data_IF_298315652507
#
_entry.id   IF_298315652507
#
_cell.length_a   1.000
_cell.length_b   1.000
_cell.length_c   1.000
_cell.angle_alpha   90.00
_cell.angle_beta   90.00
_cell.angle_gamma   90.00
#
_symmetry.space_group_name_H-M   'P 1'
#
loop_
_entity.id
_entity.type
_entity.pdbx_description
1 polymer ?
#
# COMPACT_ATOMS: atom_id res chain seq x y z
N UNK A 1 -4.21 -4.04 -14.96
CA UNK A 1 -3.96 -5.25 -14.16
C UNK A 1 -2.35 -4.41 -13.51
N UNK A 2 -1.67 -4.70 -12.57
CA UNK A 2 -0.50 -4.62 -12.15
C UNK A 2 -0.23 -6.06 -12.24
N UNK A 3 0.43 -6.74 -13.32
CA UNK A 3 1.00 -8.15 -13.54
C UNK A 3 1.55 -8.78 -12.40
N UNK A 4 1.00 -9.70 -12.22
CA UNK A 4 1.54 -10.68 -10.73
C UNK A 4 2.74 -11.05 -11.83
N UNK A 5 3.94 -10.83 -11.62
CA UNK A 5 4.88 -11.36 -11.80
C UNK A 5 5.19 -12.99 -12.53
N UNK A 6 4.97 -13.28 -13.68
CA UNK A 6 4.64 -14.85 -14.04
C UNK A 6 5.75 -15.53 -13.63
N UNK A 7 5.64 -16.50 -12.67
CA UNK A 7 6.59 -17.76 -12.06
C UNK A 7 6.93 -17.17 -10.26
N UNK A 8 6.20 -16.26 -10.09
CA UNK A 8 6.05 -16.27 -8.49
C UNK A 8 5.35 -17.66 -7.60
N UNK A 9 5.58 -19.11 -6.92
CA UNK A 9 5.18 -19.42 -6.13
C UNK A 9 3.80 -18.88 -5.36
N UNK A 10 2.95 -19.46 -5.41
CA UNK A 10 1.29 -19.39 -4.36
C UNK A 10 1.62 -19.58 -3.21
N UNK A 11 1.38 -18.94 -2.59
CA UNK A 11 0.82 -19.41 -0.69
C UNK A 11 -0.79 -19.30 -0.64
N UNK A 12 -0.24 -20.75 -0.01
CA UNK A 12 -1.40 -21.43 0.00
C UNK A 12 -2.69 -21.56 -0.69
N UNK A 13 -1.97 -21.57 -2.07
CA UNK A 13 -3.05 -22.09 -3.56
C UNK A 13 -3.12 -20.70 -3.89
N UNK A 14 -2.99 -19.80 -3.26
CA UNK A 14 -3.31 -18.07 -3.26
C UNK A 14 -2.65 -16.99 -4.17
N UNK A 15 -2.69 -16.56 -5.27
CA UNK A 15 -1.77 -15.31 -5.42
C UNK A 15 -1.17 -14.66 -4.74
N UNK A 16 -0.83 -13.64 -4.74
CA UNK A 16 -0.12 -12.96 -3.81
C UNK A 16 0.62 -11.66 -4.61
N UNK A 17 0.40 -10.36 -3.63
CA UNK A 17 0.45 -8.92 -4.33
C UNK A 17 1.93 -8.64 -3.20
N UNK A 18 3.29 -8.22 -3.65
CA UNK A 18 4.19 -7.65 -2.76
C UNK A 18 3.89 -5.86 -2.71
N UNK A 19 4.72 -5.54 -1.23
CA UNK A 19 4.51 -4.41 -1.22
C UNK A 19 5.05 -3.47 -2.42
N UNK A 20 5.31 -3.81 -3.48
CA UNK A 20 5.57 -3.27 -4.19
C UNK A 20 4.27 -2.29 -4.91
N UNK A 21 3.55 -3.93 -5.25
CA UNK A 21 2.17 -4.26 -6.10
C UNK A 21 1.07 -2.67 -5.31
N UNK A 22 0.95 -3.50 -3.91
CA UNK A 22 0.54 -2.54 -2.96
C UNK A 22 0.45 -1.52 -2.54
N UNK A 23 1.84 -0.89 -2.73
CA UNK A 23 1.44 0.47 -3.07
C UNK A 23 1.35 1.04 -4.42
N UNK A 24 1.79 0.49 -5.65
CA UNK A 24 0.79 1.15 -6.62
C UNK A 24 -0.54 0.92 -6.21
N UNK A 25 -1.20 0.36 -5.55
CA UNK A 25 -2.61 0.03 -5.58
C UNK A 25 -2.96 1.50 -4.60
N UNK A 26 -2.71 2.11 -4.04
CA UNK A 26 -2.26 3.32 -3.12
C UNK A 26 -2.50 2.72 -1.57
N UNK A 27 -2.40 1.16 -1.59
CA UNK A 27 -2.62 0.67 -0.36
C UNK A 27 -1.87 1.55 1.12
N UNK A 28 -0.79 1.73 0.32
CA UNK A 28 0.09 2.02 1.81
C UNK A 28 -0.41 3.90 2.02
N UNK A 29 -0.64 4.42 1.41
CA UNK A 29 -1.16 5.81 1.65
C UNK A 29 -2.31 5.69 2.39
N UNK A 30 -3.34 4.82 1.73
CA UNK A 30 -4.25 4.55 2.81
C UNK A 30 -4.21 4.10 4.75
N UNK A 31 -3.33 3.07 4.51
CA UNK A 31 -2.79 2.71 5.84
C UNK A 31 -2.36 3.34 7.19
N UNK A 32 -1.18 4.43 5.88
CA UNK A 32 -0.74 5.20 6.55
C UNK A 32 -1.55 6.65 7.23
N UNK A 33 -2.35 6.70 6.35
CA UNK A 33 -3.78 7.97 6.60
C UNK A 33 -4.59 7.79 7.76
N UNK A 34 -4.87 6.62 7.52
CA UNK A 34 -6.07 5.76 8.14
C UNK A 34 -5.77 5.53 9.93
N UNK A 35 -4.82 4.86 9.68
CA UNK A 35 -4.34 3.84 10.90
C UNK A 35 -3.11 4.51 11.95
N UNK A 36 -1.62 4.64 10.66
CA UNK A 36 -0.66 5.26 11.31
C UNK A 36 0.31 6.18 11.80
N UNK A 37 -0.26 7.27 10.83
CA UNK A 37 -0.08 8.42 11.08
C UNK A 37 -0.81 9.19 12.34
N UNK A 38 -2.16 8.67 12.96
CA UNK A 38 -2.89 9.32 13.75
C UNK A 38 -2.10 8.69 14.78
N UNK A 39 -1.28 7.59 14.85
CA UNK A 39 -0.37 7.24 15.83
C UNK A 39 1.06 7.71 15.95
N UNK A 40 1.44 8.85 14.90
CA UNK A 40 2.76 8.97 14.70
C UNK A 40 3.81 8.22 13.82
N UNK A 41 2.95 7.38 13.50
CA UNK A 41 3.96 6.11 12.91
C UNK A 41 3.75 6.22 11.09
N UNK A 42 4.61 5.76 9.97
CA UNK A 42 4.55 5.09 8.84
C UNK A 42 5.11 4.41 8.43
N UNK A 43 4.49 3.19 7.68
CA UNK A 43 5.34 2.52 6.70
C UNK A 43 5.77 2.82 5.42
N UNK A 44 7.18 2.74 4.90
CA UNK A 44 7.51 2.75 3.79
C UNK A 44 8.31 1.81 3.76
N UNK A 45 8.51 1.65 2.05
CA UNK A 45 8.96 0.80 0.93
C UNK A 45 10.40 1.73 0.49
N UNK A 46 11.39 0.83 0.51
CA UNK A 46 12.99 0.99 -0.01
C UNK A 46 12.43 0.59 -1.12
N UNK A 47 12.70 1.78 -2.28
CA UNK A 47 12.38 1.68 -4.20
C UNK A 47 13.23 0.69 -4.18
N UNK A 48 14.69 0.61 -4.07
CA UNK A 48 15.66 -0.70 -4.24
C UNK A 48 15.30 -1.93 -4.22
N UNK A 49 14.84 -2.37 -2.71
CA UNK A 49 14.55 -4.26 -2.73
C UNK A 49 12.83 -3.87 -2.45
N UNK A 50 12.01 -2.88 -2.89
CA UNK A 50 10.64 -3.23 -3.07
C UNK A 50 10.50 -4.06 -1.34
N UNK A 51 10.95 -3.62 -0.57
CA UNK A 51 10.97 -4.26 1.30
C UNK A 51 10.26 -3.20 1.87
N UNK A 52 9.33 -3.59 2.46
CA UNK A 52 8.90 -2.50 4.13
C UNK A 52 9.63 -3.19 4.98
N UNK A 53 10.79 -2.24 5.52
CA UNK A 53 11.93 -2.76 6.63
C UNK A 53 11.34 -2.42 8.35
N UNK A 54 10.06 -1.75 7.94
CA UNK A 54 9.30 -1.39 9.09
C UNK A 54 8.41 -0.29 9.05
N UNK A 55 8.14 0.69 10.30
CA UNK A 55 7.76 1.83 10.23
C UNK A 55 8.54 3.40 10.75
N UNK A 56 8.25 4.08 10.14
CA UNK A 56 9.05 5.16 10.64
C UNK A 56 8.38 6.13 12.04
N UNK A 57 8.61 7.15 12.51
CA UNK A 57 8.29 7.35 14.13
C UNK A 57 8.73 9.23 13.69
N UNK A 58 7.52 9.93 13.64
CA UNK A 58 7.51 11.52 13.59
C UNK A 58 7.60 12.17 14.94
N UNK A 59 8.93 12.64 14.54
CA UNK A 59 9.77 13.91 15.51
C UNK A 59 8.81 14.28 16.14
N UNK A 60 7.58 14.78 15.68
CA UNK A 60 6.58 15.71 16.51
C UNK A 60 5.38 14.92 16.54
N UNK A 61 5.06 13.70 16.47
CA UNK A 61 4.23 13.25 16.45
C UNK A 61 3.00 12.66 15.76
N UNK A 62 3.44 13.44 14.66
CA UNK A 62 2.44 13.63 13.42
C UNK A 62 3.05 13.56 11.65
N UNK A 63 2.11 13.17 11.12
CA UNK A 63 2.57 12.72 9.69
C UNK A 63 1.06 13.30 9.04
N UNK A 64 1.59 13.45 7.63
CA UNK A 64 0.59 13.84 6.67
C UNK A 64 0.88 13.92 5.40
N UNK A 65 -0.01 12.91 4.42
CA UNK A 65 0.16 13.39 2.89
C UNK A 65 -0.41 14.69 1.98
N UNK A 66 0.35 15.02 1.75
CA UNK A 66 -0.82 16.26 0.81
C UNK A 66 -1.68 15.52 0.37
N UNK A 67 -3.27 16.69 -0.13
CA UNK A 67 -4.26 16.03 -0.24
C UNK A 67 -4.47 15.25 -1.32
N UNK A 68 -3.49 15.98 -2.60
CA UNK A 68 -3.58 15.53 -3.91
C UNK A 68 -2.99 14.15 -3.87
N UNK A 69 -2.03 13.27 -3.11
CA UNK A 69 -1.63 12.30 -3.07
C UNK A 69 -2.91 11.23 -2.19
N UNK A 70 -3.32 11.95 -1.45
CA UNK A 70 -4.65 11.09 -0.72
C UNK A 70 -5.87 10.36 -2.16
N UNK A 71 -6.11 11.56 -2.69
CA UNK A 71 -6.64 11.59 -3.69
C UNK A 71 -6.99 10.73 -4.52
N UNK A 72 -5.42 10.81 -5.37
CA UNK A 72 -5.02 9.86 -5.88
C UNK A 72 -4.81 8.50 -5.56
N UNK A 73 -4.39 8.48 -4.54
CA UNK A 73 -4.29 6.50 -4.04
C UNK A 73 -5.70 6.01 -4.25
N UNK A 74 -6.93 6.95 -3.65
CA UNK A 74 -8.53 6.46 -3.40
C UNK A 74 -8.99 5.79 -4.55
N UNK A 75 -8.61 7.08 -5.73
CA UNK A 75 -8.48 6.29 -7.10
C UNK A 75 -7.91 5.34 -7.53
N UNK A 76 -7.07 4.70 -7.19
CA UNK A 76 -6.35 3.99 -7.70
C UNK A 76 -6.80 2.35 -6.81
N UNK A 77 -7.65 2.65 -5.22
CA UNK A 77 -8.14 1.50 -4.74
C UNK A 77 -9.89 0.98 -5.24
N UNK A 78 -10.27 2.00 -5.27
CA UNK A 78 -11.89 2.48 -6.34
C UNK A 78 -11.65 1.33 -7.64
N UNK A 79 -10.65 1.78 -8.32
CA UNK A 79 -10.30 0.62 -9.58
C UNK A 79 -10.03 -0.41 -9.47
N UNK A 80 -9.87 -1.07 -7.94
CA UNK A 80 -9.16 -2.48 -7.87
C UNK A 80 -10.61 -3.26 -7.29
N UNK A 81 -11.46 -2.48 -6.69
CA UNK A 81 -12.19 -2.92 -6.08
C UNK A 81 -13.78 -3.57 -6.80
N UNK A 82 -13.79 -2.86 -7.66
CA UNK A 82 -14.48 -3.73 -9.16
C UNK A 82 -14.83 -4.72 -9.53
N UNK A 83 -13.58 -5.61 -9.73
CA UNK A 83 -12.90 -6.69 -10.09
C UNK A 83 -13.03 -8.16 -9.28
N UNK A 84 -13.50 -7.81 -7.85
CA UNK A 84 -13.51 -8.94 -6.77
C UNK A 84 -15.01 -9.11 -6.26
N UNK A 85 -16.08 -8.56 -6.59
CA UNK A 85 -17.46 -8.57 -6.56
C UNK A 85 -18.11 -9.71 -7.75
N UNK A 86 -17.66 -10.90 -6.93
CA UNK A 86 -18.53 -11.83 -7.22
C UNK A 86 -18.24 -13.01 -5.76
N UNK A 87 -19.27 -12.67 -4.71
CA UNK A 87 -19.80 -13.71 -3.85
C UNK A 87 -21.30 -13.58 -3.37
#
# INVERSE_FOLDING_TARGET
MPTIPAGREKIGGCDWLDWTQLSALGLMVRINTEILHPLGLAVFRDPASGTSAGAMIAPDGKWAYAPDVIEAAKARLSDHSGKHGHF
#
